data_IF_350984029434
#
_entry.id   IF_350984029434
#
_cell.length_a   1.000
_cell.length_b   1.000
_cell.length_c   1.000
_cell.angle_alpha   90.00
_cell.angle_beta   90.00
_cell.angle_gamma   90.00
#
_symmetry.space_group_name_H-M   'P 1'
#
loop_
_entity.id
_entity.type
_entity.pdbx_description
1 polymer ?
#
# COMPACT_ATOMS: atom_id res chain seq x y z
N UNK A 1 1.53 23.00 8.39
CA UNK A 1 3.02 24.08 8.45
C UNK A 1 3.10 24.48 6.96
N UNK A 2 3.65 25.67 6.83
CA UNK A 2 4.38 26.07 5.99
C UNK A 2 5.36 26.00 5.25
N UNK A 3 5.79 25.51 4.00
CA UNK A 3 7.30 24.96 3.57
C UNK A 3 8.69 25.70 3.96
N UNK A 4 8.48 26.53 4.41
CA UNK A 4 9.20 27.76 4.55
C UNK A 4 9.89 27.17 6.40
N UNK A 5 9.06 26.95 7.18
CA UNK A 5 8.94 26.54 8.45
C UNK A 5 9.38 24.55 8.30
N UNK A 6 9.23 23.84 7.37
CA UNK A 6 9.65 22.80 7.29
C UNK A 6 11.60 23.12 6.74
N UNK A 7 11.64 23.95 5.81
CA UNK A 7 13.34 24.45 5.62
C UNK A 7 14.41 24.73 6.77
N UNK A 8 12.88 25.63 7.71
CA UNK A 8 14.03 25.80 9.19
C UNK A 8 14.13 24.74 10.04
N UNK A 9 13.20 24.04 9.87
CA UNK A 9 13.33 22.75 10.81
C UNK A 9 14.61 21.86 10.23
N UNK A 10 14.68 21.69 9.10
CA UNK A 10 15.97 21.29 8.36
C UNK A 10 17.16 21.71 8.22
N UNK A 11 16.98 23.18 8.48
CA UNK A 11 18.22 24.24 8.48
C UNK A 11 18.82 23.98 9.74
N UNK A 12 18.36 23.32 11.10
CA UNK A 12 19.05 23.26 12.17
C UNK A 12 19.86 22.06 12.06
N UNK A 13 21.50 22.11 12.52
CA UNK A 13 22.62 21.46 12.34
C UNK A 13 22.52 19.93 13.49
N UNK A 14 21.55 20.25 14.24
CA UNK A 14 21.51 18.84 14.98
C UNK A 14 20.71 17.85 13.90
N UNK A 15 19.63 18.51 13.34
CA UNK A 15 18.53 17.25 12.82
C UNK A 15 19.32 17.08 11.64
N UNK A 16 20.30 18.04 10.97
CA UNK A 16 21.16 17.50 9.57
C UNK A 16 21.76 16.51 9.64
N UNK A 17 22.50 16.42 11.13
CA UNK A 17 23.40 15.15 11.46
C UNK A 17 22.75 14.39 11.65
N UNK A 18 21.53 14.04 12.60
CA UNK A 18 20.95 12.78 12.69
C UNK A 18 20.44 12.48 11.73
N UNK A 19 20.16 13.29 10.74
CA UNK A 19 19.15 12.15 9.37
C UNK A 19 20.59 12.05 8.25
N UNK A 20 21.66 12.31 8.39
CA UNK A 20 22.73 12.18 7.77
C UNK A 20 23.74 10.34 8.47
N UNK A 21 23.71 10.68 9.53
CA UNK A 21 24.26 9.82 10.40
C UNK A 21 23.27 8.12 10.44
N UNK A 22 22.26 8.64 10.37
CA UNK A 22 20.87 7.31 10.12
C UNK A 22 21.14 6.54 8.42
N UNK A 23 20.66 7.84 7.53
CA UNK A 23 20.72 7.36 6.05
C UNK A 23 22.50 7.31 5.52
N UNK A 24 23.43 7.41 6.03
CA UNK A 24 24.84 6.63 5.46
C UNK A 24 24.60 5.45 5.41
N UNK A 25 25.15 5.27 3.65
CA UNK A 25 25.06 4.39 3.31
C UNK A 25 23.86 3.19 3.14
N UNK A 26 22.70 3.92 3.28
CA UNK A 26 21.23 3.64 3.11
C UNK A 26 20.96 4.45 1.92
N UNK A 27 19.82 3.68 1.41
CA UNK A 27 18.81 3.99 0.53
C UNK A 27 17.86 5.32 0.98
N UNK A 28 18.10 6.28 -0.04
CA UNK A 28 17.05 7.47 0.74
C UNK A 28 15.86 7.05 -0.02
N UNK A 29 14.82 7.59 0.58
CA UNK A 29 13.80 8.25 -0.07
C UNK A 29 13.43 9.66 0.45
N UNK A 30 12.56 10.77 -0.52
CA UNK A 30 11.95 11.69 -0.43
C UNK A 30 10.67 11.85 -0.26
N UNK A 31 9.38 11.92 0.64
CA UNK A 31 8.26 11.88 0.62
C UNK A 31 7.99 13.24 0.42
N UNK A 32 7.21 14.15 -0.48
CA UNK A 32 6.66 15.58 -0.43
C UNK A 32 5.48 15.59 -1.46
N UNK A 33 4.84 16.75 -2.08
CA UNK A 33 3.68 17.09 -2.60
C UNK A 33 2.70 17.43 -1.68
N UNK A 34 1.77 18.14 -2.46
CA UNK A 34 0.02 18.92 -1.61
C UNK A 34 -0.87 17.68 -1.08
N UNK A 35 -1.57 18.32 -0.29
CA UNK A 35 -2.97 17.37 -0.05
C UNK A 35 -3.43 15.96 -0.81
N UNK A 36 -3.49 16.92 -2.31
CA UNK A 36 -4.22 15.62 -2.98
C UNK A 36 -2.86 15.32 -4.21
N UNK A 37 -1.91 15.19 -4.27
CA UNK A 37 -1.15 14.80 -4.54
C UNK A 37 0.59 14.31 -3.89
N UNK A 38 0.55 12.99 -4.03
CA UNK A 38 1.82 12.66 -2.86
C UNK A 38 3.24 12.47 -4.14
N UNK A 39 4.22 12.30 -3.84
CA UNK A 39 5.22 12.27 -4.80
C UNK A 39 6.15 11.39 -4.00
N UNK A 40 6.71 10.14 -4.04
CA UNK A 40 8.22 9.69 -3.04
C UNK A 40 9.21 9.53 -4.47
N UNK A 41 10.19 10.26 -3.95
CA UNK A 41 11.06 10.14 -4.80
C UNK A 41 12.06 9.48 -4.35
N UNK A 42 12.79 8.47 -5.47
CA UNK A 42 13.62 7.50 -4.51
C UNK A 42 14.83 7.47 -5.28
N UNK A 43 15.22 8.08 -6.53
CA UNK A 43 16.31 7.86 -7.65
C UNK A 43 16.03 9.65 -7.93
N UNK A 44 17.69 10.22 -8.70
CA UNK A 44 17.41 11.14 -9.49
C UNK A 44 17.23 10.76 -10.54
N UNK A 45 17.27 12.21 -10.84
CA UNK A 45 17.15 12.29 -12.65
C UNK A 45 17.54 11.54 -13.52
N UNK A 46 19.02 11.15 -13.23
CA UNK A 46 19.58 10.98 -14.10
C UNK A 46 19.73 8.72 -13.61
N UNK A 47 18.84 8.72 -12.71
CA UNK A 47 18.05 6.76 -12.51
C UNK A 47 18.72 6.64 -11.18
N UNK A 48 20.11 7.24 -11.03
CA UNK A 48 21.09 7.27 -9.19
C UNK A 48 20.07 7.36 -8.41
N UNK A 49 20.14 5.50 -7.47
CA UNK A 49 19.38 6.14 -6.53
C UNK A 49 20.32 7.30 -5.22
N UNK A 50 19.32 8.02 -4.49
CA UNK A 50 19.06 8.83 -3.70
C UNK A 50 20.05 8.61 -2.41
N UNK A 51 20.99 9.38 -1.98
CA UNK A 51 21.85 9.31 -0.67
C UNK A 51 21.91 10.30 0.06
N UNK A 52 22.31 10.49 1.18
CA UNK A 52 22.48 11.88 2.04
C UNK A 52 23.80 10.70 3.25
N UNK A 53 24.92 11.02 2.63
CA UNK A 53 25.80 10.71 3.89
C UNK A 53 26.58 11.35 4.92
N UNK A 54 26.34 12.95 4.11
CA UNK A 54 26.68 14.27 5.31
C UNK A 54 25.77 15.45 5.12
N UNK A 55 25.27 15.96 6.10
CA UNK A 55 24.36 17.34 6.02
C UNK A 55 24.34 17.88 5.28
N UNK A 56 25.37 18.54 4.27
CA UNK A 56 25.05 18.87 3.13
C UNK A 56 24.68 18.35 1.76
N UNK A 57 24.41 16.69 2.04
CA UNK A 57 23.89 16.47 0.80
C UNK A 57 22.10 16.29 0.83
N UNK A 58 21.51 16.45 2.25
CA UNK A 58 20.51 16.78 2.41
C UNK A 58 20.15 17.96 2.20
N UNK A 59 21.10 19.38 2.41
CA UNK A 59 20.50 20.28 1.69
C UNK A 59 20.72 20.57 -0.15
N UNK A 60 21.74 19.73 -0.31
CA UNK A 60 21.40 19.79 -1.85
C UNK A 60 20.20 19.06 -2.42
N UNK A 61 19.60 17.92 -1.75
CA UNK A 61 18.81 17.79 -2.23
C UNK A 61 17.40 18.19 -1.76
N UNK A 62 16.98 19.00 -0.73
CA UNK A 62 16.18 20.10 -0.71
C UNK A 62 15.88 20.79 -1.14
N UNK A 63 17.12 21.78 -1.59
CA UNK A 63 17.12 22.53 -3.11
C UNK A 63 17.06 21.84 -4.21
N UNK A 64 17.24 21.29 -4.74
CA UNK A 64 17.13 20.33 -6.32
C UNK A 64 15.64 20.40 -6.19
N UNK A 65 14.98 19.57 -5.27
CA UNK A 65 13.33 18.52 -5.59
C UNK A 65 12.81 20.16 -4.95
N UNK A 66 12.71 21.37 -4.67
CA UNK A 66 12.08 22.13 -3.78
C UNK A 66 10.73 22.32 -4.69
N UNK A 67 10.58 22.40 -6.01
CA UNK A 67 9.10 21.53 -6.00
C UNK A 67 8.33 21.29 -5.84
N UNK A 68 9.01 19.91 -5.76
CA UNK A 68 8.21 18.62 -4.91
C UNK A 68 7.60 18.98 -3.59
N UNK A 69 8.54 20.31 -2.70
CA UNK A 69 8.25 20.38 -1.62
C UNK A 69 8.40 19.04 -0.80
N UNK A 70 9.43 18.04 -0.75
CA UNK A 70 10.20 17.34 0.45
C UNK A 70 9.43 17.76 1.94
N UNK A 71 9.02 16.76 2.48
CA UNK A 71 8.67 16.85 4.29
C UNK A 71 9.58 16.19 4.60
N UNK A 72 9.11 14.78 4.01
CA UNK A 72 9.69 13.46 4.62
C UNK A 72 10.52 13.09 4.18
N UNK A 73 11.84 12.44 4.71
CA UNK A 73 13.35 11.44 4.42
C UNK A 73 13.16 10.33 5.16
N UNK A 74 13.18 9.26 4.35
CA UNK A 74 13.75 7.86 4.58
C UNK A 74 14.66 7.23 4.86
N UNK A 75 15.52 6.44 5.02
CA UNK A 75 16.39 5.53 5.15
C UNK A 75 15.81 4.04 5.07
N UNK A 76 16.43 3.05 3.45
CA UNK A 76 15.80 2.20 3.89
C UNK A 76 16.54 1.20 4.98
N UNK A 77 15.96 -0.09 5.41
CA UNK A 77 16.24 -0.90 6.62
C UNK A 77 18.02 -1.21 6.35
N UNK A 78 18.19 -1.42 4.61
CA UNK A 78 19.52 -1.99 4.30
C UNK A 78 20.74 -0.92 4.54
N UNK A 79 21.78 -1.12 4.70
CA UNK A 79 23.07 -0.25 4.30
C UNK A 79 23.96 -1.16 3.52
N UNK A 80 23.91 -0.80 2.35
CA UNK A 80 24.59 -1.17 1.05
C UNK A 80 26.10 -1.03 0.85
N UNK A 81 26.86 -1.65 0.15
CA UNK A 81 28.41 -1.91 0.07
C UNK A 81 28.62 -1.01 -1.03
N UNK A 82 27.69 -0.60 -1.89
CA UNK A 82 27.51 0.25 -3.52
C UNK A 82 26.09 1.08 -3.00
N UNK A 83 26.14 1.64 -3.82
CA UNK A 83 24.53 2.65 -4.43
C UNK A 83 24.86 3.55 -5.11
N UNK A 84 25.47 2.73 -6.65
CA UNK A 84 25.12 4.15 -7.69
C UNK A 84 24.12 3.66 -9.18
N UNK A 85 23.81 2.59 -8.73
CA UNK A 85 22.57 2.43 -9.86
C UNK A 85 21.57 1.34 -8.84
N UNK A 86 20.45 1.62 -10.11
CA UNK A 86 19.50 0.83 -9.34
C UNK A 86 19.34 -0.61 -8.74
N UNK A 87 20.04 -1.41 -10.13
CA UNK A 87 20.25 -3.15 -9.63
C UNK A 87 21.67 -3.30 -8.27
N UNK A 88 22.13 -2.03 -7.86
CA UNK A 88 22.64 -2.25 -6.39
C UNK A 88 21.34 -2.39 -5.66
N UNK A 89 20.51 -2.67 -5.25
CA UNK A 89 19.56 -2.28 -4.15
C UNK A 89 18.59 -3.98 -4.28
N UNK A 90 18.73 -4.17 -5.42
CA UNK A 90 18.56 -5.98 -5.59
C UNK A 90 19.13 -6.63 -5.51
N UNK A 91 20.84 -7.17 -5.38
CA UNK A 91 21.55 -7.80 -5.18
C UNK A 91 21.84 -8.06 -3.39
N UNK A 92 21.54 -9.35 -3.27
CA UNK A 92 22.01 -10.07 -1.91
C UNK A 92 23.38 -9.68 -0.91
N UNK A 93 23.94 -9.70 -1.83
CA UNK A 93 25.49 -9.75 -1.62
C UNK A 93 26.26 -8.45 -1.16
N UNK A 94 24.84 -7.47 -2.08
CA UNK A 94 25.65 -6.10 -1.60
C UNK A 94 24.72 -5.05 -0.69
N UNK A 95 24.28 -6.23 0.13
CA UNK A 95 23.84 -5.69 1.66
C UNK A 95 25.00 -6.05 2.85
N UNK A 96 24.98 -4.69 3.07
CA UNK A 96 26.02 -5.14 3.77
C UNK A 96 25.73 -5.21 5.14
N UNK A 97 24.89 -4.42 5.73
CA UNK A 97 24.14 -4.49 7.10
C UNK A 97 22.53 -4.18 6.94
N UNK A 98 21.94 -5.24 8.02
CA UNK A 98 20.18 -4.93 8.12
C UNK A 98 19.96 -4.49 9.47
N UNK A 99 19.36 -3.66 9.60
CA UNK A 99 18.10 -3.60 11.14
C UNK A 99 17.14 -4.11 11.13
N UNK A 100 17.63 -4.98 12.41
CA UNK A 100 16.02 -5.56 12.99
C UNK A 100 14.90 -4.57 13.59
N UNK A 101 13.65 -4.50 12.86
CA UNK A 101 12.68 -3.03 13.10
C UNK A 101 11.30 -3.51 13.22
N UNK A 102 10.80 -3.63 14.49
CA UNK A 102 9.33 -3.92 14.57
C UNK A 102 8.59 -2.09 13.88
N UNK A 103 7.37 -2.26 13.68
CA UNK A 103 6.73 -1.51 13.30
C UNK A 103 5.31 -1.77 14.08
N UNK A 104 4.92 -0.62 14.48
CA UNK A 104 4.27 -0.46 15.70
C UNK A 104 3.48 0.54 14.84
N UNK A 105 2.16 0.36 14.31
CA UNK A 105 1.27 1.37 13.59
C UNK A 105 0.48 1.67 14.98
N UNK A 106 0.17 2.78 14.68
CA UNK A 106 -1.03 3.21 15.62
C UNK A 106 -1.74 4.95 14.90
N UNK A 107 -2.50 5.62 16.38
CA UNK A 107 -3.02 6.92 16.07
C UNK A 107 -2.02 7.77 17.12
N UNK A 108 -2.57 8.97 17.16
CA UNK A 108 -2.02 10.27 18.10
C UNK A 108 -3.10 9.74 19.49
N UNK A 109 -4.35 8.74 19.29
CA UNK A 109 -5.15 8.75 20.41
C UNK A 109 -4.61 7.96 20.62
N UNK A 110 -4.32 6.59 20.62
CA UNK A 110 -3.69 5.30 21.28
C UNK A 110 -1.92 5.19 21.18
N UNK A 111 -2.04 6.43 21.25
CA UNK A 111 -0.23 6.07 21.64
C UNK A 111 0.16 5.60 22.94
N UNK A 112 -0.34 5.89 24.18
CA UNK A 112 0.07 4.71 25.09
C UNK A 112 0.09 3.57 25.01
N UNK A 113 -0.66 2.91 24.26
CA UNK A 113 -1.05 1.14 23.23
C UNK A 113 0.45 1.32 23.22
N UNK A 114 0.71 2.20 21.52
CA UNK A 114 1.75 2.22 20.80
C UNK A 114 2.95 1.82 21.50
N UNK A 115 3.15 2.40 22.98
CA UNK A 115 4.49 2.72 23.73
C UNK A 115 4.56 1.48 24.56
N UNK A 116 3.27 0.99 24.77
CA UNK A 116 3.13 -0.27 25.69
C UNK A 116 3.55 -1.60 25.05
N UNK A 117 3.24 -1.73 23.65
CA UNK A 117 3.84 -2.69 22.65
C UNK A 117 5.15 -2.41 22.64
N UNK A 118 5.85 -1.01 22.41
CA UNK A 118 6.93 -0.95 22.49
C UNK A 118 7.72 -1.24 23.23
N UNK A 119 7.50 -1.24 24.54
CA UNK A 119 8.12 -1.58 25.73
C UNK A 119 7.90 -3.27 25.68
N UNK A 120 6.95 -4.13 25.62
CA UNK A 120 6.86 -5.49 25.94
C UNK A 120 7.81 -5.91 24.83
N UNK A 121 8.21 -5.37 23.60
CA UNK A 121 9.23 -6.06 22.79
C UNK A 121 10.73 -5.88 22.91
N UNK A 122 10.81 -4.36 23.66
CA UNK A 122 12.02 -3.41 24.22
C UNK A 122 12.44 -4.79 25.73
N UNK A 123 11.97 -4.93 26.54
CA UNK A 123 12.09 -6.23 27.43
C UNK A 123 12.63 -6.90 27.53
N UNK A 124 11.66 -8.27 26.01
CA UNK A 124 12.25 -9.06 25.55
C UNK A 124 13.40 -9.31 24.59
N UNK A 125 13.91 -7.86 24.63
CA UNK A 125 15.74 -7.82 23.76
C UNK A 125 16.10 -7.53 24.29
N UNK A 126 16.23 -7.41 26.00
CA UNK A 126 16.85 -6.60 26.81
C UNK A 126 17.12 -8.76 27.56
N UNK A 127 16.01 -8.97 28.28
CA UNK A 127 15.41 -10.72 28.46
C UNK A 127 16.67 -11.25 27.69
N UNK A 128 16.86 -11.10 26.35
CA UNK A 128 17.91 -12.00 25.16
C UNK A 128 19.08 -11.43 25.65
N UNK A 129 19.33 -10.28 26.62
CA UNK A 129 20.67 -10.01 26.61
C UNK A 129 21.01 -8.51 25.54
N UNK A 130 19.98 -7.97 24.38
CA UNK A 130 20.30 -7.28 23.64
C UNK A 130 19.41 -5.92 24.33
N UNK A 131 20.80 -5.25 24.61
CA UNK A 131 19.92 -3.80 25.46
C UNK A 131 20.95 -2.53 24.84
N UNK A 132 22.21 -1.91 24.68
CA UNK A 132 22.59 -1.09 24.40
C UNK A 132 22.71 -0.84 22.96
N UNK A 133 22.24 -1.64 21.80
CA UNK A 133 22.24 -1.40 20.34
C UNK A 133 20.64 -1.63 20.13
N UNK A 134 19.63 -1.30 21.38
CA UNK A 134 18.61 -0.75 21.16
C UNK A 134 18.23 0.69 21.27
N UNK A 135 16.98 1.02 20.78
CA UNK A 135 16.43 2.25 20.40
C UNK A 135 14.90 2.33 20.05
N UNK A 136 14.10 3.02 20.53
CA UNK A 136 12.94 3.37 20.23
C UNK A 136 12.95 4.98 19.01
N UNK A 137 12.07 4.89 17.72
CA UNK A 137 11.60 5.64 17.47
C UNK A 137 9.89 6.42 17.40
N UNK A 138 10.01 7.26 18.05
CA UNK A 138 8.39 7.95 17.55
C UNK A 138 8.36 8.73 16.44
N UNK A 139 7.49 7.53 15.32
CA UNK A 139 7.56 8.14 13.84
C UNK A 139 6.62 9.08 13.93
N UNK A 140 5.39 9.78 14.78
CA UNK A 140 4.48 10.84 14.44
C UNK A 140 3.10 10.25 15.12
N UNK A 141 2.54 9.05 14.64
CA UNK A 141 1.77 8.57 14.50
C UNK A 141 1.84 6.82 15.57
N UNK A 142 3.26 6.37 15.12
CA UNK A 142 3.41 5.12 16.07
C UNK A 142 4.68 4.97 16.46
N UNK A 143 5.23 3.78 17.00
CA UNK A 143 6.63 3.06 16.97
C UNK A 143 7.66 2.60 16.33
N UNK A 144 9.06 2.64 16.06
CA UNK A 144 9.23 1.62 15.54
C UNK A 144 10.97 1.14 16.53
N UNK A 145 10.61 0.03 17.09
CA UNK A 145 11.49 -0.91 17.94
C UNK A 145 12.61 -0.97 16.83
N UNK A 146 14.12 -0.68 17.22
CA UNK A 146 14.92 -1.11 16.78
C UNK A 146 16.44 -2.09 17.38
N UNK A 147 17.19 -2.68 16.53
CA UNK A 147 18.23 -2.88 17.05
C UNK A 147 19.28 -2.44 15.93
N UNK A 148 20.15 -1.45 16.95
CA UNK A 148 21.15 -1.13 15.73
C UNK A 148 22.10 -2.55 14.57
N UNK A 149 22.64 -2.16 13.35
CA UNK A 149 22.57 -2.91 12.63
C UNK A 149 24.29 -3.55 12.56
N UNK A 150 24.94 -2.71 13.66
CA UNK A 150 25.97 -2.78 13.96
C UNK A 150 26.32 -3.52 15.03
N UNK A 151 25.44 -4.20 15.41
CA UNK A 151 25.03 -5.36 17.11
C UNK A 151 25.81 -6.23 16.49
N UNK A 152 25.68 -6.82 15.28
CA UNK A 152 25.73 -8.37 14.99
C UNK A 152 27.32 -8.14 14.57
N UNK A 153 28.09 -9.51 15.09
CA UNK A 153 29.42 -9.39 14.39
C UNK A 153 30.20 -9.82 12.96
N UNK A 154 31.07 -9.70 12.72
CA UNK A 154 31.34 -10.11 11.76
C UNK A 154 31.73 -11.42 11.49
N UNK A 155 31.48 -12.19 12.41
CA UNK A 155 31.91 -13.86 12.10
C UNK A 155 30.09 -14.41 11.70
N UNK A 156 28.95 -14.20 12.63
CA UNK A 156 27.69 -14.00 11.67
C UNK A 156 27.97 -13.67 10.98
N UNK A 157 28.03 -12.18 10.41
CA UNK A 157 27.33 -11.84 9.00
C UNK A 157 28.09 -12.33 7.64
N UNK A 158 29.39 -13.09 7.95
CA UNK A 158 30.43 -13.59 7.43
C UNK A 158 29.05 -15.26 7.07
N UNK A 159 28.59 -15.67 7.56
CA UNK A 159 27.62 -17.09 7.69
C UNK A 159 25.92 -16.66 6.78
N UNK A 160 25.50 -15.35 7.47
CA UNK A 160 24.16 -15.16 7.13
C UNK A 160 24.27 -14.12 6.25
N UNK A 161 23.03 -13.62 5.78
CA UNK A 161 23.10 -12.43 5.11
C UNK A 161 22.23 -11.53 6.10
N UNK A 162 22.98 -10.06 6.33
CA UNK A 162 22.02 -9.56 7.11
C UNK A 162 20.31 -9.10 7.07
N UNK A 163 19.56 -9.62 5.89
CA UNK A 163 18.29 -8.87 5.86
C UNK A 163 17.51 -10.61 6.44
N UNK A 164 18.21 -11.75 6.30
CA UNK A 164 17.76 -13.39 6.85
C UNK A 164 18.08 -12.66 8.29
N UNK A 165 18.51 -12.61 8.70
CA UNK A 165 19.26 -11.79 9.95
C UNK A 165 18.04 -10.89 10.81
N UNK A 166 17.45 -9.88 10.20
CA UNK A 166 16.76 -9.06 10.70
C UNK A 166 15.68 -9.43 10.69
N UNK A 167 14.70 -10.25 9.75
CA UNK A 167 13.42 -11.03 9.21
C UNK A 167 13.63 -11.53 10.12
N UNK A 168 14.27 -12.74 10.56
CA UNK A 168 14.58 -13.60 11.11
C UNK A 168 14.21 -13.60 12.67
N UNK A 169 14.66 -12.64 13.18
CA UNK A 169 15.22 -12.01 14.58
C UNK A 169 13.25 -11.36 14.67
N UNK A 170 13.07 -10.16 13.64
CA UNK A 170 11.00 -9.81 14.14
C UNK A 170 10.71 -10.42 14.13
N UNK A 171 10.67 -11.69 13.22
CA UNK A 171 9.68 -13.07 12.94
C UNK A 171 9.48 -13.72 14.34
N UNK A 172 10.49 -13.75 14.72
CA UNK A 172 10.41 -14.57 15.80
C UNK A 172 10.38 -14.33 16.93
N UNK A 173 10.23 -12.82 17.37
CA UNK A 173 10.05 -12.25 18.87
C UNK A 173 8.59 -11.97 18.42
N UNK A 174 8.03 -11.61 17.82
CA UNK A 174 6.69 -11.12 17.21
C UNK A 174 5.94 -12.53 17.57
N UNK A 175 6.45 -13.66 17.04
CA UNK A 175 5.92 -15.50 17.43
C UNK A 175 5.50 -15.61 19.10
N UNK A 176 6.38 -15.31 19.90
CA UNK A 176 7.06 -15.23 20.92
C UNK A 176 5.89 -14.60 21.85
N UNK A 177 5.68 -13.10 21.50
CA UNK A 177 5.35 -11.97 22.35
C UNK A 177 3.35 -11.78 21.52
N UNK A 178 3.18 -12.95 20.67
CA UNK A 178 2.06 -12.66 20.16
C UNK A 178 0.47 -12.70 21.51
N UNK A 179 0.95 -13.76 22.53
CA UNK A 179 -0.14 -13.39 23.48
C UNK A 179 0.03 -12.40 24.55
N UNK A 180 1.44 -11.77 24.44
CA UNK A 180 1.33 -10.14 25.60
C UNK A 180 0.81 -9.03 24.80
N UNK A 181 1.09 -9.18 23.46
CA UNK A 181 1.13 -7.60 22.40
C UNK A 181 -0.42 -8.09 22.10
N UNK A 182 -1.47 -9.13 22.04
CA UNK A 182 -2.76 -9.24 21.49
C UNK A 182 -3.81 -8.42 22.73
N UNK A 183 -3.39 -8.42 23.37
CA UNK A 183 -4.64 -7.63 24.66
C UNK A 183 -4.38 -6.48 24.08
N UNK A 184 -3.05 -5.72 23.80
CA UNK A 184 -2.64 -4.05 23.90
C UNK A 184 -3.62 -3.64 22.24
N UNK A 185 -3.42 -5.01 21.49
CA UNK A 185 -4.42 -4.15 20.29
C UNK A 185 -5.83 -4.55 20.31
N UNK A 186 -6.00 -5.56 21.43
CA UNK A 186 -7.68 -5.52 21.77
C UNK A 186 -8.21 -4.21 22.31
N UNK A 187 -7.27 -3.99 23.38
CA UNK A 187 -7.40 -2.13 24.13
C UNK A 187 -7.84 -1.12 23.50
N UNK A 188 -7.15 -1.76 22.26
CA UNK A 188 -7.00 -0.57 21.48
C UNK A 188 -8.23 -0.39 20.50
N UNK A 189 -8.60 -0.99 20.33
CA UNK A 189 -10.44 -1.58 19.81
C UNK A 189 -9.71 -1.71 18.14
N UNK A 190 -8.41 -1.99 17.73
CA UNK A 190 -7.59 -2.22 16.61
C UNK A 190 -6.88 -1.41 16.05
N UNK A 191 -6.78 -0.34 17.25
CA UNK A 191 -6.44 1.11 16.55
C UNK A 191 -4.26 0.68 16.47
N UNK A 192 -3.94 -0.18 16.80
CA UNK A 192 -3.09 -0.58 17.08
C UNK A 192 -2.19 -1.53 16.48
N UNK A 193 -1.40 -1.67 15.63
CA UNK A 193 -0.60 -3.29 14.83
C UNK A 193 0.57 -3.53 14.79
N UNK A 194 1.17 -4.44 15.01
CA UNK A 194 2.77 -4.75 15.11
C UNK A 194 2.71 -5.58 14.48
N UNK A 195 3.93 -5.18 13.53
CA UNK A 195 4.00 -5.95 11.90
C UNK A 195 5.73 -6.13 11.89
N UNK A 196 5.85 -7.35 11.12
CA UNK A 196 6.79 -7.30 10.20
C UNK A 196 6.78 -7.21 9.30
N UNK A 197 7.74 -5.89 8.37
CA UNK A 197 7.89 -5.19 7.59
C UNK A 197 8.56 -5.21 6.89
N UNK A 198 10.08 -6.06 7.92
CA UNK A 198 11.14 -6.47 6.89
C UNK A 198 11.14 -6.78 5.52
N UNK A 199 11.66 -5.76 4.24
CA UNK A 199 11.43 -6.42 2.73
C UNK A 199 12.60 -5.34 2.41
N UNK A 200 12.98 -6.32 1.55
CA UNK A 200 14.41 -5.74 0.43
C UNK A 200 14.53 -4.27 0.55
N UNK A 201 13.28 -3.59 -0.06
CA UNK A 201 13.68 -2.50 -0.58
C UNK A 201 12.26 -1.47 0.42
N UNK A 202 12.17 -2.29 1.55
CA UNK A 202 11.69 -1.30 2.83
C UNK A 202 12.42 0.28 3.37
N UNK A 203 11.71 1.10 3.72
CA UNK A 203 12.36 2.54 4.32
C UNK A 203 11.41 2.82 5.21
N UNK A 204 11.93 3.35 6.59
CA UNK A 204 11.67 4.31 7.62
C UNK A 204 12.05 5.32 7.95
N UNK A 205 11.21 6.31 8.20
CA UNK A 205 11.62 7.94 8.42
C UNK A 205 12.83 8.11 9.27
N UNK A 206 13.33 9.07 8.96
CA UNK A 206 14.30 9.33 9.69
C UNK A 206 14.49 9.80 10.51
N UNK A 207 15.30 9.75 12.19
CA UNK A 207 15.02 10.51 12.82
C UNK A 207 15.73 12.07 12.72
N UNK A 208 14.79 12.69 13.32
CA UNK A 208 14.08 14.41 13.01
C UNK A 208 13.18 14.39 12.23
N UNK A 209 13.49 13.64 11.31
CA UNK A 209 12.86 13.99 9.80
C UNK A 209 11.44 14.20 10.22
N UNK A 210 10.27 15.26 9.55
CA UNK A 210 9.14 15.12 9.63
C UNK A 210 8.10 14.69 9.02
N UNK A 211 7.39 13.80 9.69
CA UNK A 211 6.10 13.19 9.62
C UNK A 211 5.40 13.90 8.24
N UNK A 212 4.63 13.33 7.87
CA UNK A 212 3.89 13.42 6.80
C UNK A 212 2.92 14.18 6.27
N UNK A 213 1.79 14.27 7.64
CA UNK A 213 0.83 14.97 7.77
C UNK A 213 0.83 15.78 8.85
N UNK A 214 1.48 15.03 9.90
CA UNK A 214 1.29 16.28 11.17
C UNK A 214 2.57 17.23 11.21
N UNK A 215 2.87 17.89 12.18
CA UNK A 215 3.61 19.36 12.43
C UNK A 215 4.38 18.46 13.79
N UNK A 216 5.27 17.16 13.44
CA UNK A 216 6.08 16.57 14.27
C UNK A 216 7.01 15.84 13.74
N UNK A 217 8.00 15.38 14.28
CA UNK A 217 9.66 15.38 13.91
C UNK A 217 9.22 13.74 14.86
N UNK A 218 10.18 13.22 13.92
CA UNK A 218 10.57 11.67 14.37
C UNK A 218 11.51 11.73 15.33
N UNK A 219 11.44 11.22 16.74
CA UNK A 219 12.23 11.29 17.97
C UNK A 219 12.71 9.88 18.42
N UNK A 220 13.82 10.05 18.74
CA UNK A 220 14.61 8.93 19.32
C UNK A 220 14.71 8.91 20.71
N UNK A 221 14.48 7.54 21.54
CA UNK A 221 14.94 7.88 22.85
C UNK A 221 15.31 6.17 23.39
N UNK A 222 15.28 6.01 24.58
CA UNK A 222 15.88 4.83 25.00
C UNK A 222 14.71 4.34 26.06
N UNK A 223 14.59 2.92 26.13
CA UNK A 223 13.92 1.64 27.10
C UNK A 223 13.33 2.67 28.31
N UNK A 224 14.70 3.19 29.13
CA UNK A 224 14.44 3.80 30.52
C UNK A 224 13.60 5.06 30.39
N UNK A 225 13.59 5.89 29.42
CA UNK A 225 12.77 7.02 29.14
C UNK A 225 11.10 7.03 28.34
N UNK A 226 11.24 5.46 28.17
CA UNK A 226 9.46 5.53 27.77
C UNK A 226 8.41 5.87 28.86
N UNK A 227 8.67 5.64 29.88
CA UNK A 227 7.25 5.97 31.02
C UNK A 227 7.21 7.36 31.38
N UNK A 228 8.11 8.08 30.67
CA UNK A 228 8.22 9.81 30.74
C UNK A 228 8.24 10.72 29.59
N UNK A 229 8.04 9.61 28.35
CA UNK A 229 7.47 10.09 27.09
C UNK A 229 6.04 10.83 26.97
N UNK A 230 6.13 11.84 26.33
CA UNK A 230 4.64 12.62 25.42
C UNK A 230 4.82 12.91 24.47
N UNK A 231 4.17 12.77 23.56
CA UNK A 231 4.33 13.60 22.12
C UNK A 231 4.42 14.90 21.93
N UNK A 232 4.43 15.17 22.74
CA UNK A 232 5.14 16.85 22.84
C UNK A 232 6.52 16.90 22.82
N UNK A 233 7.04 15.63 22.89
CA UNK A 233 8.66 15.29 22.62
C UNK A 233 9.05 15.28 20.95
N UNK A 234 7.75 15.36 20.22
CA UNK A 234 8.48 14.99 19.06
C UNK A 234 7.25 17.29 18.23
N UNK A 235 7.36 17.67 18.93
CA UNK A 235 7.14 19.21 18.45
C UNK A 235 8.61 19.96 17.72
N UNK A 236 8.00 20.43 16.78
CA UNK A 236 9.59 20.96 15.97
C UNK A 236 10.33 22.22 17.03
N UNK A 237 9.54 22.99 18.07
CA UNK A 237 10.12 23.96 18.68
C UNK A 237 10.94 23.36 19.74
N UNK A 238 10.75 22.33 20.25
CA UNK A 238 11.30 21.75 21.49
C UNK A 238 11.22 20.26 21.69
N UNK A 239 11.69 19.68 20.52
CA UNK A 239 11.72 17.99 20.52
C UNK A 239 13.00 17.71 21.59
N UNK A 240 12.72 16.51 21.93
CA UNK A 240 13.45 15.88 22.91
C UNK A 240 13.87 14.46 22.21
N UNK A 241 15.27 14.33 21.76
CA UNK A 241 15.96 13.56 21.23
C UNK A 241 17.17 13.36 21.32
N UNK A 242 17.37 11.93 21.57
CA UNK A 242 18.47 10.90 22.51
C UNK A 242 19.40 10.32 21.38
N UNK A 243 20.62 11.02 21.10
CA UNK A 243 21.54 11.07 20.25
C UNK A 243 22.47 9.69 20.21
N UNK A 244 22.07 8.68 21.23
CA UNK A 244 22.45 7.74 22.07
C UNK A 244 22.30 6.28 21.41
N UNK A 245 21.08 6.15 20.57
CA UNK A 245 20.01 5.85 19.53
C UNK A 245 21.80 5.09 18.41
N UNK A 246 22.46 6.40 17.98
CA UNK A 246 23.75 5.59 17.41
C UNK A 246 24.80 4.52 18.00
N UNK A 247 24.39 4.55 19.62
CA UNK A 247 25.41 3.21 20.36
C UNK A 247 25.05 2.09 20.22
N UNK A 248 25.98 1.24 19.71
CA UNK A 248 25.66 -0.32 19.64
C UNK A 248 27.05 -1.21 20.26
N UNK A 249 26.89 -2.46 20.71
CA UNK A 249 28.07 -3.13 20.71
C UNK A 249 28.08 -4.59 19.49
N UNK A 250 28.85 -4.39 19.17
CA UNK A 250 29.38 -5.55 17.92
C UNK A 250 29.11 -6.93 18.62
N UNK A 251 28.33 -7.77 18.59
CA UNK A 251 28.30 -9.47 18.47
C UNK A 251 27.02 -9.55 19.90
N UNK A 252 26.45 -8.19 20.46
CA UNK A 252 25.51 -8.22 21.26
C UNK A 252 24.42 -9.06 20.93
N UNK A 253 23.98 -8.71 19.50
CA UNK A 253 22.71 -9.31 18.98
C UNK A 253 23.24 -10.94 18.42
N UNK A 254 24.04 -11.71 18.80
CA UNK A 254 24.38 -12.80 17.32
C UNK A 254 23.54 -14.28 17.82
N UNK A 255 23.53 -14.08 19.73
CA UNK A 255 22.94 -15.06 20.15
C UNK A 255 21.64 -15.57 19.85
N UNK A 256 21.05 -14.54 19.93
CA UNK A 256 19.53 -13.78 19.31
C UNK A 256 19.18 -14.19 18.07
N UNK A 257 19.86 -13.86 17.18
CA UNK A 257 20.20 -14.22 15.70
C UNK A 257 20.50 -15.21 15.47
N UNK A 258 21.24 -16.07 15.63
CA UNK A 258 21.57 -17.50 16.01
C UNK A 258 20.12 -18.51 16.50
N UNK A 259 19.27 -18.15 17.22
CA UNK A 259 18.39 -18.63 17.91
C UNK A 259 16.99 -18.30 16.84
N UNK A 260 16.63 -16.81 16.57
CA UNK A 260 15.89 -16.61 15.55
C UNK A 260 15.81 -17.41 14.02
N UNK A 261 17.09 -17.05 13.61
CA UNK A 261 17.81 -18.06 12.35
C UNK A 261 17.09 -19.28 12.54
N UNK A 262 17.65 -20.46 13.50
CA UNK A 262 16.94 -21.50 13.41
C UNK A 262 15.71 -22.00 13.71
N UNK A 263 15.05 -20.95 13.94
CA UNK A 263 13.37 -21.09 14.34
C UNK A 263 12.61 -20.67 13.12
N UNK A 264 13.41 -19.26 12.41
CA UNK A 264 12.62 -18.87 11.32
C UNK A 264 13.15 -19.25 9.76
N UNK A 265 13.81 -19.60 9.84
CA UNK A 265 14.76 -19.82 8.39
C UNK A 265 15.44 -18.71 7.63
N UNK A 266 15.42 -17.42 7.99
CA UNK A 266 15.68 -16.37 7.17
C UNK A 266 14.50 -15.66 6.25
N UNK A 267 14.83 -14.51 5.66
CA UNK A 267 13.92 -13.90 4.83
C UNK A 267 13.39 -14.68 3.36
N UNK A 268 11.95 -14.59 3.53
CA UNK A 268 11.38 -15.02 2.40
C UNK A 268 11.18 -14.60 1.23
N UNK A 269 11.32 -13.72 0.80
CA UNK A 269 11.30 -12.83 -0.15
C UNK A 269 12.40 -13.09 -1.82
N UNK A 270 13.55 -14.00 -1.13
CA UNK A 270 14.49 -14.22 -1.86
C UNK A 270 13.83 -15.24 -3.26
N UNK A 271 12.74 -15.87 -3.43
CA UNK A 271 12.44 -16.63 -4.01
C UNK A 271 11.63 -16.32 -5.26
N UNK A 272 11.98 -16.18 -6.44
CA UNK A 272 10.38 -15.79 -7.46
C UNK A 272 9.84 -16.79 -7.60
N UNK A 273 8.71 -16.25 -7.66
CA UNK A 273 6.95 -16.85 -7.67
C UNK A 273 6.33 -17.73 -6.68
N UNK A 274 7.18 -17.36 -4.97
CA UNK A 274 6.47 -18.12 -4.21
C UNK A 274 5.03 -17.16 -4.04
N UNK A 275 4.37 -17.61 -3.57
CA UNK A 275 3.19 -16.72 -2.83
C UNK A 275 3.42 -16.33 -1.09
N UNK A 276 4.54 -15.03 -0.89
CA UNK A 276 4.57 -14.93 0.26
C UNK A 276 3.75 -15.20 1.63
N UNK A 277 4.46 -16.37 2.21
CA UNK A 277 3.81 -17.01 3.64
C UNK A 277 3.60 -15.34 4.10
N UNK A 278 2.97 -14.64 4.56
CA UNK A 278 2.50 -13.14 4.83
C UNK A 278 3.83 -13.23 6.60
N UNK A 279 3.99 -12.29 6.06
CA UNK A 279 4.66 -12.06 7.58
C UNK A 279 4.05 -12.26 8.72
N UNK A 280 4.08 -12.14 9.82
CA UNK A 280 3.64 -12.22 11.24
C UNK A 280 3.37 -10.64 11.46
N UNK A 281 1.72 -10.48 11.69
CA UNK A 281 1.04 -9.28 11.95
C UNK A 281 0.25 -9.26 12.95
N UNK A 282 0.08 -8.80 14.19
CA UNK A 282 -0.50 -8.97 15.23
C UNK A 282 -1.13 -7.70 15.11
N UNK A 283 -2.46 -8.06 14.43
CA UNK A 283 -3.36 -6.85 14.58
C UNK A 283 -5.24 -8.35 14.73
N UNK A 284 -6.49 -6.89 15.31
CA UNK A 284 -7.52 -7.43 15.16
C UNK A 284 -8.10 -7.33 13.85
N UNK A 285 -8.25 -8.82 13.65
CA UNK A 285 -9.06 -9.49 12.27
C UNK A 285 -9.91 -7.57 11.89
N UNK A 286 -9.43 -7.28 10.96
CA UNK A 286 -10.61 -6.41 10.41
C UNK A 286 -11.72 -6.57 10.07
N UNK A 287 -12.99 -6.75 11.04
CA UNK A 287 -14.37 -7.38 10.79
C UNK A 287 -14.43 -6.92 9.27
N UNK A 288 -14.65 -7.49 8.11
CA UNK A 288 -14.67 -7.44 6.90
C UNK A 288 -15.47 -6.23 6.96
N UNK A 289 -15.14 -4.48 6.72
CA UNK A 289 -15.84 -3.23 6.55
C UNK A 289 -16.84 -3.95 5.39
N UNK A 290 -18.16 -3.40 6.18
CA UNK A 290 -19.23 -4.11 5.63
C UNK A 290 -18.91 -4.02 4.07
N UNK A 291 -19.00 -4.87 3.34
CA UNK A 291 -18.04 -5.18 2.09
C UNK A 291 -18.70 -4.13 0.93
N UNK A 292 -18.14 -3.08 0.54
CA UNK A 292 -18.97 -2.54 -0.13
C UNK A 292 -18.94 -2.69 -1.55
N UNK A 293 -19.46 -3.03 -2.46
CA UNK A 293 -19.60 -3.53 -3.58
C UNK A 293 -19.07 -2.64 -4.33
N UNK A 294 -17.83 -2.91 -5.44
CA UNK A 294 -17.15 -2.09 -5.86
C UNK A 294 -17.25 -1.64 -7.32
N UNK A 295 -16.57 -0.81 -7.67
CA UNK A 295 -17.30 -0.18 -9.28
C UNK A 295 -17.01 -1.03 -10.28
N UNK A 296 -16.09 -2.52 -9.89
CA UNK A 296 -16.02 -3.05 -10.89
C UNK A 296 -16.99 -4.00 -10.71
N UNK A 297 -17.65 -4.76 -9.70
CA UNK A 297 -18.59 -5.32 -9.50
C UNK A 297 -19.85 -5.10 -9.76
N UNK A 298 -20.23 -3.09 -9.80
CA UNK A 298 -21.33 -2.99 -10.36
C UNK A 298 -21.18 -2.91 -12.00
N UNK A 299 -19.92 -2.83 -12.57
CA UNK A 299 -19.96 -2.33 -13.61
C UNK A 299 -20.62 -3.94 -14.43
N UNK A 300 -19.93 -4.51 -14.16
CA UNK A 300 -19.99 -6.28 -14.24
C UNK A 300 -21.55 -6.88 -14.38
N UNK A 301 -22.22 -6.55 -13.41
CA UNK A 301 -23.25 -6.91 -12.81
C UNK A 301 -24.51 -6.05 -14.00
N UNK A 302 -23.93 -4.85 -13.83
CA UNK A 302 -24.86 -4.00 -14.82
C UNK A 302 -25.18 -4.63 -16.19
N UNK A 303 -23.71 -4.31 -16.98
CA UNK A 303 -23.50 -5.22 -18.01
C UNK A 303 -24.18 -6.55 -18.93
N UNK A 304 -24.06 -7.64 -17.69
CA UNK A 304 -24.79 -8.97 -17.67
C UNK A 304 -26.19 -8.52 -17.67
N UNK A 305 -26.53 -7.85 -16.74
CA UNK A 305 -28.28 -7.37 -16.52
C UNK A 305 -28.92 -7.05 -17.77
N UNK A 306 -27.86 -6.32 -18.57
CA UNK A 306 -28.30 -5.35 -19.91
C UNK A 306 -28.04 -6.37 -21.12
N UNK A 307 -26.93 -6.94 -21.01
CA UNK A 307 -26.74 -8.31 -22.02
C UNK A 307 -27.84 -9.59 -21.72
N UNK A 308 -28.54 -9.75 -20.84
CA UNK A 308 -29.46 -10.62 -20.21
C UNK A 308 -31.08 -10.32 -20.71
N UNK A 309 -31.24 -8.93 -20.31
CA UNK A 309 -32.29 -8.02 -20.88
C UNK A 309 -32.86 -7.92 -22.57
N UNK A 310 -31.40 -7.92 -23.14
CA UNK A 310 -31.58 -7.73 -24.23
C UNK A 310 -32.04 -9.52 -25.31
N UNK A 311 -31.52 -10.52 -25.00
CA UNK A 311 -30.92 -11.56 -25.05
C UNK A 311 -31.59 -12.96 -24.59
N UNK A 312 -31.96 -12.38 -23.41
CA UNK A 312 -32.29 -13.72 -22.36
C UNK A 312 -31.46 -15.08 -22.42
N UNK A 313 -30.17 -14.79 -23.01
CA UNK A 313 -29.28 -15.53 -22.25
C UNK A 313 -28.31 -15.39 -20.81
N UNK A 314 -28.57 -16.19 -20.02
CA UNK A 314 -27.92 -15.80 -18.64
C UNK A 314 -26.37 -15.89 -18.84
N UNK A 315 -25.70 -16.97 -19.39
CA UNK A 315 -24.83 -17.81 -19.10
C UNK A 315 -23.65 -16.70 -20.15
N UNK A 316 -24.06 -16.12 -21.09
CA UNK A 316 -23.59 -15.54 -22.14
C UNK A 316 -23.68 -13.91 -21.56
N UNK A 317 -24.38 -13.56 -20.66
CA UNK A 317 -24.55 -12.11 -19.92
C UNK A 317 -23.43 -12.22 -18.67
N UNK A 318 -23.59 -13.18 -18.41
CA UNK A 318 -21.92 -13.34 -17.37
C UNK A 318 -20.88 -13.39 -18.11
N UNK A 319 -21.04 -13.67 -19.23
CA UNK A 319 -19.57 -13.87 -19.82
C UNK A 319 -19.12 -12.31 -20.25
N UNK A 320 -20.43 -11.66 -21.05
CA UNK A 320 -20.28 -10.20 -21.41
C UNK A 320 -20.13 -9.13 -20.12
N UNK A 321 -20.80 -9.77 -19.22
CA UNK A 321 -20.81 -8.10 -18.28
C UNK A 321 -19.36 -8.25 -17.41
N UNK A 322 -18.56 -9.26 -17.03
CA UNK A 322 -17.62 -9.84 -16.89
C UNK A 322 -16.35 -9.34 -18.11
N UNK A 323 -16.58 -9.16 -19.02
CA UNK A 323 -15.70 -9.00 -20.27
C UNK A 323 -15.85 -7.73 -20.51
N UNK A 324 -16.93 -6.74 -20.18
CA UNK A 324 -17.56 -5.16 -20.05
C UNK A 324 -16.64 -4.19 -19.38
N UNK A 325 -16.19 -5.03 -18.12
CA UNK A 325 -15.71 -4.55 -16.45
C UNK A 325 -14.55 -4.17 -16.77
N UNK A 326 -13.50 -5.56 -17.61
CA UNK A 326 -12.55 -5.74 -17.70
C UNK A 326 -12.03 -4.38 -18.80
N UNK A 327 -12.54 -4.46 -19.97
CA UNK A 327 -12.58 -3.48 -20.90
C UNK A 327 -12.53 -2.04 -20.50
N UNK A 328 -13.60 -1.75 -19.42
CA UNK A 328 -13.20 -0.22 -18.96
C UNK A 328 -12.39 -0.07 -17.92
N UNK A 329 -12.40 -0.85 -17.45
CA UNK A 329 -11.03 -1.02 -17.00
C UNK A 329 -9.54 -0.61 -17.44
N UNK A 330 -9.48 -1.69 -18.51
CA UNK A 330 -8.05 -1.10 -19.06
C UNK A 330 -8.04 0.18 -19.85
N UNK A 331 -9.47 0.55 -20.61
CA UNK A 331 -9.78 1.84 -21.04
C UNK A 331 -9.19 3.00 -20.39
N UNK A 332 -9.77 2.93 -19.09
CA UNK A 332 -9.84 4.24 -18.52
C UNK A 332 -8.10 4.72 -18.26
N UNK A 333 -6.75 3.70 -18.46
CA UNK A 333 -5.26 3.57 -18.70
C UNK A 333 -4.79 3.74 -19.33
N UNK A 334 -5.76 3.79 -20.67
CA UNK A 334 -4.65 3.72 -22.16
C UNK A 334 -5.64 4.56 -22.75
N UNK A 335 -6.55 5.98 -22.45
CA UNK A 335 -6.99 6.90 -23.01
C UNK A 335 -6.69 7.13 -24.59
N UNK A 336 -5.33 7.21 -24.49
CA UNK A 336 -4.62 8.30 -25.82
C UNK A 336 -4.71 6.99 -26.89
N UNK A 337 -4.42 5.54 -26.03
CA UNK A 337 -3.99 4.53 -27.26
C UNK A 337 -5.08 3.47 -27.57
N UNK A 338 -6.75 4.00 -26.94
CA UNK A 338 -7.97 3.57 -27.54
C UNK A 338 -8.30 3.89 -28.82
N UNK A 339 -8.27 5.26 -28.96
CA UNK A 339 -8.10 6.13 -30.30
C UNK A 339 -7.38 5.13 -31.58
N UNK A 340 -6.13 5.00 -31.06
CA UNK A 340 -4.90 4.37 -32.01
C UNK A 340 -5.86 2.83 -32.00
N UNK A 341 -6.06 2.03 -31.43
CA UNK A 341 -6.09 0.30 -30.94
C UNK A 341 -7.96 0.32 -32.18
N UNK A 342 -8.93 1.53 -31.73
CA UNK A 342 -9.57 1.13 -32.25
C UNK A 342 -9.34 1.83 -34.15
N UNK A 343 -8.90 2.54 -34.44
CA UNK A 343 -8.73 2.88 -35.53
C UNK A 343 -7.44 1.57 -36.22
N UNK A 344 -6.90 0.95 -35.44
CA UNK A 344 -5.96 0.17 -36.10
C UNK A 344 -6.92 -1.13 -36.14
N UNK A 345 -7.68 -1.46 -35.41
CA UNK A 345 -9.05 -2.83 -35.46
C UNK A 345 -9.48 -2.03 -37.07
N UNK A 346 -10.35 -1.09 -36.80
CA UNK A 346 -11.10 -0.57 -38.28
C UNK A 346 -9.99 -0.94 -39.28
N UNK A 347 -8.38 -0.89 -39.57
CA UNK A 347 -7.60 -0.66 -40.44
C UNK A 347 -7.19 -2.24 -40.80
N UNK A 348 -7.23 -3.22 -39.79
CA UNK A 348 -6.75 -4.59 -40.46
C UNK A 348 -7.67 -5.51 -40.69
N UNK A 349 -7.47 -5.66 -41.78
CA UNK A 349 -8.56 -6.63 -42.73
C UNK A 349 -7.29 -8.22 -42.88
N UNK A 350 -5.80 -7.38 -41.99
CA UNK A 350 -5.00 -8.47 -41.56
C UNK A 350 -4.90 -9.12 -40.19
N UNK A 351 -6.41 -8.52 -39.13
CA UNK A 351 -5.84 -9.31 -38.21
C UNK A 351 -6.96 -10.04 -38.10
N UNK A 352 -7.40 -10.84 -39.03
CA UNK A 352 -8.45 -11.38 -39.68
C UNK A 352 -7.54 -12.96 -39.86
N UNK A 353 -6.17 -13.19 -40.10
CA UNK A 353 -5.45 -14.52 -40.16
C UNK A 353 -4.69 -14.69 -38.97
N UNK A 354 -4.63 -13.98 -38.15
CA UNK A 354 -3.87 -14.09 -36.70
C UNK A 354 -5.12 -14.51 -35.76
N UNK A 355 -6.42 -14.27 -36.04
CA UNK A 355 -7.63 -14.66 -35.28
C UNK A 355 -8.20 -15.62 -35.53
N UNK A 356 -8.61 -16.06 -36.83
CA UNK A 356 -9.10 -17.42 -37.12
C UNK A 356 -7.86 -18.44 -36.62
N UNK A 357 -6.51 -18.34 -36.36
CA UNK A 357 -5.95 -19.46 -35.66
C UNK A 357 -6.15 -19.52 -34.03
N UNK A 358 -6.98 -18.81 -33.99
CA UNK A 358 -7.53 -19.10 -32.16
C UNK A 358 -8.58 -19.05 -31.82
N UNK A 359 -9.64 -19.31 -33.29
CA UNK A 359 -11.50 -19.21 -33.13
C UNK A 359 -12.13 -18.33 -32.83
N UNK A 360 -12.07 -17.14 -32.74
CA UNK A 360 -12.23 -15.96 -31.66
C UNK A 360 -13.38 -14.85 -33.04
N UNK A 361 -14.19 -14.57 -33.81
CA UNK A 361 -15.07 -13.75 -34.19
C UNK A 361 -15.88 -12.62 -33.81
N UNK A 362 -14.89 -11.29 -34.65
CA UNK A 362 -15.73 -10.09 -33.99
C UNK A 362 -17.47 -9.89 -34.24
N UNK A 363 -18.06 -9.21 -33.33
CA UNK A 363 -19.59 -9.38 -33.25
C UNK A 363 -20.00 -7.92 -32.38
N UNK A 364 -20.77 -7.65 -33.32
CA UNK A 364 -21.35 -6.49 -32.52
C UNK A 364 -23.05 -6.24 -31.67
N UNK A 365 -22.43 -6.53 -30.28
CA UNK A 365 -23.74 -6.85 -28.62
C UNK A 365 -23.44 -5.25 -28.55
N UNK A 366 -25.01 -5.26 -28.02
CA UNK A 366 -25.32 -4.09 -27.31
C UNK A 366 -24.59 -2.63 -27.51
N UNK A 367 -24.57 -2.43 -29.07
CA UNK A 367 -23.64 -1.12 -29.30
C UNK A 367 -22.66 -0.73 -29.61
N UNK A 368 -21.78 -1.91 -29.22
CA UNK A 368 -20.18 -2.66 -28.94
C UNK A 368 -19.67 -3.68 -29.95
N UNK A 369 -18.47 -3.07 -30.95
CA UNK A 369 -18.05 -4.26 -30.88
C UNK A 369 -16.98 -5.49 -29.53
N UNK A 370 -17.72 -7.08 -30.35
CA UNK A 370 -16.85 -7.81 -29.29
C UNK A 370 -15.86 -9.11 -29.42
N UNK A 371 -15.27 -9.13 -29.18
CA UNK A 371 -14.50 -10.58 -29.65
C UNK A 371 -15.26 -12.00 -28.84
N UNK A 372 -15.70 -12.92 -29.84
CA UNK A 372 -16.34 -13.92 -29.54
C UNK A 372 -16.05 -15.22 -30.00
N UNK A 373 -15.46 -16.20 -29.11
CA UNK A 373 -15.16 -17.26 -29.73
C UNK A 373 -15.96 -18.47 -30.21
N UNK A 374 -15.61 -19.45 -30.97
CA UNK A 374 -16.32 -20.48 -31.67
C UNK A 374 -17.84 -20.88 -30.95
N UNK A 375 -16.90 -21.24 -29.25
CA UNK A 375 -17.76 -21.58 -28.18
C UNK A 375 -19.02 -20.49 -27.67
N UNK A 376 -18.69 -19.43 -28.22
CA UNK A 376 -20.20 -18.40 -28.46
C UNK A 376 -19.96 -17.28 -26.51
N UNK A 377 -18.04 -17.39 -26.58
CA UNK A 377 -18.00 -16.57 -25.11
C UNK A 377 -17.29 -15.63 -25.66
N UNK A 378 -17.51 -14.47 -24.76
CA UNK A 378 -16.55 -13.02 -25.27
C UNK A 378 -14.90 -13.35 -24.68
N UNK A 379 -14.28 -12.66 -25.22
CA UNK A 379 -12.47 -12.25 -24.97
C UNK A 379 -12.49 -11.35 -25.54
N UNK A 380 -11.14 -11.00 -24.36
CA UNK A 380 -10.20 -10.10 -24.25
C UNK A 380 -8.76 -10.52 -23.95
N UNK A 381 -7.89 -9.23 -25.13
CA UNK A 381 -6.59 -10.03 -25.04
C UNK A 381 -5.97 -11.80 -24.78
N UNK A 382 -6.73 -11.95 -25.46
CA UNK A 382 -6.69 -13.60 -26.22
C UNK A 382 -7.25 -14.34 -24.54
N UNK A 383 -7.81 -13.78 -23.59
CA UNK A 383 -8.35 -14.66 -22.63
C UNK A 383 -9.69 -14.55 -22.59
N UNK A 384 -10.13 -15.97 -22.57
CA UNK A 384 -11.66 -16.31 -22.95
C UNK A 384 -12.58 -15.46 -21.14
N UNK A 385 -13.24 -15.07 -21.04
CA UNK A 385 -14.47 -14.83 -19.95
C UNK A 385 -15.80 -15.77 -19.95
N UNK A 386 -15.40 -16.51 -19.18
CA UNK A 386 -16.19 -18.24 -19.20
C UNK A 386 -17.30 -17.33 -17.60
N UNK A 387 -18.77 -17.78 -17.71
CA UNK A 387 -19.57 -17.61 -16.68
C UNK A 387 -19.21 -18.11 -15.19
N UNK A 388 -18.10 -19.06 -15.36
CA UNK A 388 -17.91 -19.82 -13.89
C UNK A 388 -16.76 -18.51 -13.56
N UNK A 389 -16.29 -18.23 -14.44
CA UNK A 389 -15.12 -16.54 -13.97
C UNK A 389 -16.04 -15.61 -13.33
N UNK A 390 -17.05 -15.02 -14.31
CA UNK A 390 -18.11 -14.46 -14.06
C UNK A 390 -18.63 -14.62 -12.18
N UNK A 391 -18.80 -15.73 -12.22
CA UNK A 391 -19.34 -15.96 -10.53
C UNK A 391 -18.34 -15.99 -9.91
N UNK A 392 -16.92 -16.74 -9.90
CA UNK A 392 -15.96 -16.47 -8.99
C UNK A 392 -15.44 -14.87 -8.66
N UNK A 393 -15.38 -14.17 -9.73
CA UNK A 393 -15.18 -12.49 -9.43
C UNK A 393 -15.72 -11.57 -8.90
N UNK A 394 -17.44 -11.63 -9.40
CA UNK A 394 -18.13 -10.94 -9.42
C UNK A 394 -19.18 -11.40 -8.37
N UNK A 395 -19.87 -12.56 -8.66
CA UNK A 395 -21.11 -12.94 -8.10
C UNK A 395 -20.37 -13.44 -6.67
N UNK A 396 -19.20 -13.56 -5.92
CA UNK A 396 -18.76 -14.46 -4.90
C UNK A 396 -18.10 -12.79 -3.93
N UNK A 397 -18.31 -11.57 -4.62
CA UNK A 397 -17.68 -10.50 -4.52
C UNK A 397 -18.44 -9.85 -4.29
N UNK A 398 -19.97 -9.95 -4.41
CA UNK A 398 -21.12 -9.45 -4.64
C UNK A 398 -21.76 -9.97 -3.37
N UNK A 399 -22.00 -11.58 -3.14
CA UNK A 399 -22.75 -12.12 -2.33
C UNK A 399 -21.53 -11.78 -0.74
N UNK A 400 -20.39 -11.25 -0.56
CA UNK A 400 -19.95 -10.78 0.73
C UNK A 400 -20.55 -9.56 0.99
N UNK A 401 -21.33 -8.99 0.46
CA UNK A 401 -21.92 -7.56 1.07
C UNK A 401 -23.58 -8.30 1.05
N UNK A 402 -24.10 -8.73 -0.15
CA UNK A 402 -25.62 -8.82 -0.68
C UNK A 402 -26.25 -10.00 -1.02
N UNK A 403 -26.88 -10.81 -0.99
CA UNK A 403 -27.41 -12.18 -1.72
C UNK A 403 -27.44 -11.50 -2.73
N UNK A 404 -26.15 -12.33 -3.81
CA UNK A 404 -26.23 -12.07 -5.07
C UNK A 404 -27.68 -12.16 -6.10
N UNK A 405 -28.12 -13.01 -5.53
CA UNK A 405 -29.60 -13.10 -6.13
C UNK A 405 -30.46 -11.83 -6.23
N UNK A 406 -30.54 -11.32 -4.98
CA UNK A 406 -30.90 -9.98 -4.55
C UNK A 406 -30.29 -8.56 -5.22
N UNK A 407 -28.98 -8.41 -5.73
CA UNK A 407 -28.32 -7.88 -6.52
C UNK A 407 -29.05 -7.98 -8.31
N UNK A 408 -28.27 -9.10 -8.17
CA UNK A 408 -29.21 -9.55 -9.60
C UNK A 408 -30.53 -9.28 -10.06
N UNK A 409 -31.39 -9.44 -9.23
CA UNK A 409 -32.75 -8.94 -8.91
C UNK A 409 -32.95 -7.52 -9.06
N UNK A 410 -32.72 -6.77 -8.19
CA UNK A 410 -32.40 -5.29 -8.19
C UNK A 410 -31.86 -4.38 -9.64
N UNK A 411 -30.95 -5.14 -9.91
CA UNK A 411 -30.11 -4.97 -11.28
C UNK A 411 -31.30 -5.02 -12.46
N UNK A 412 -31.44 -6.00 -12.66
CA UNK A 412 -32.63 -6.08 -13.70
C UNK A 412 -33.69 -5.41 -13.31
N UNK A 413 -34.72 -4.88 -12.27
CA UNK A 413 -35.73 -3.87 -12.23
C UNK A 413 -35.48 -2.82 -12.58
N UNK A 414 -33.90 -1.80 -12.12
CA UNK A 414 -33.25 -1.14 -12.24
C UNK A 414 -33.35 -0.84 -13.56
N UNK A 415 -32.73 -1.61 -14.61
CA UNK A 415 -32.58 -1.87 -16.17
C UNK A 415 -33.71 -1.26 -17.06
N UNK A 416 -34.93 -1.75 -16.34
CA UNK A 416 -35.86 -1.99 -17.04
C UNK A 416 -36.93 -0.62 -17.19
N UNK A 417 -36.60 -0.16 -15.59
CA UNK A 417 -36.74 1.49 -16.16
C UNK A 417 -36.05 2.71 -17.43
N UNK A 418 -35.31 2.18 -17.58
CA UNK A 418 -34.86 2.92 -19.21
C UNK A 418 -35.46 2.48 -20.14
N UNK A 419 -35.98 3.18 -21.30
CA UNK A 419 -35.71 2.78 -22.67
C UNK A 419 -34.84 1.66 -23.15
N UNK A 420 -35.44 0.62 -24.26
CA UNK A 420 -34.56 -0.11 -24.84
C UNK A 420 -33.50 0.09 -25.78
N UNK A 421 -33.45 1.56 -25.93
CA UNK A 421 -32.43 2.47 -26.71
C UNK A 421 -31.10 2.98 -26.06
N UNK A 422 -31.60 3.04 -24.41
CA UNK A 422 -30.25 3.06 -23.63
C UNK A 422 -29.68 1.82 -23.41
N UNK A 423 -30.48 0.95 -23.39
CA UNK A 423 -29.55 -0.57 -23.10
C UNK A 423 -28.79 -1.13 -24.55
N UNK A 424 -29.20 -0.06 -25.72
CA UNK A 424 -28.64 -0.68 -26.57
C UNK A 424 -27.16 0.50 -27.39
N UNK A 425 -27.61 1.18 -26.20
CA UNK A 425 -26.17 2.18 -27.01
C UNK A 425 -25.45 2.57 -25.87
N UNK A 426 -24.20 2.38 -26.30
CA UNK A 426 -22.67 2.27 -25.00
C UNK A 426 -22.80 3.35 -24.01
N UNK A 427 -22.82 4.69 -24.97
CA UNK A 427 -22.83 5.90 -24.28
C UNK A 427 -23.58 6.08 -23.20
N UNK A 428 -24.75 6.10 -23.71
CA UNK A 428 -26.25 5.92 -22.96
C UNK A 428 -26.46 5.23 -21.64
N UNK A 429 -25.86 4.12 -21.72
CA UNK A 429 -25.74 2.92 -21.14
C UNK A 429 -24.52 3.84 -19.72
N UNK A 430 -23.32 3.88 -20.37
CA UNK A 430 -22.22 4.06 -19.34
C UNK A 430 -23.16 5.63 -18.48
N UNK A 431 -23.00 6.41 -19.41
CA UNK A 431 -23.44 7.87 -18.66
C UNK A 431 -24.62 8.23 -17.94
N UNK A 432 -25.88 7.50 -18.25
CA UNK A 432 -27.71 8.03 -17.72
C UNK A 432 -27.52 6.46 -16.48
N UNK A 433 -26.79 5.39 -17.07
CA UNK A 433 -27.31 4.17 -16.05
C UNK A 433 -26.50 3.56 -15.11
N UNK A 434 -25.31 3.51 -16.01
CA UNK A 434 -24.23 3.22 -14.73
C UNK A 434 -23.51 4.11 -13.93
N UNK A 435 -22.99 5.28 -14.26
CA UNK A 435 -22.52 6.23 -13.60
C UNK A 435 -23.35 7.09 -12.75
N UNK A 436 -24.56 7.11 -12.89
CA UNK A 436 -25.23 8.11 -11.41
C UNK A 436 -25.12 6.99 -9.92
N UNK A 437 -25.36 5.54 -10.54
CA UNK A 437 -25.44 4.36 -9.12
C UNK A 437 -23.61 3.89 -8.79
N UNK A 438 -22.65 3.80 -9.57
CA UNK A 438 -21.60 3.00 -9.62
C UNK A 438 -20.92 3.09 -8.09
N UNK A 439 -21.20 4.34 -7.40
CA UNK A 439 -20.84 4.43 -5.94
C UNK A 439 -21.51 4.15 -4.99
N UNK A 440 -22.70 3.63 -5.52
CA UNK A 440 -23.65 4.30 -3.68
C UNK A 440 -24.99 2.94 -5.16
N UNK A 441 -24.91 2.16 -5.87
CA UNK A 441 -25.42 0.82 -6.00
C UNK A 441 -26.36 0.33 -5.03
N UNK A 442 -26.02 -0.07 -3.87
CA UNK A 442 -26.88 -0.64 -3.26
C UNK A 442 -28.25 0.36 -2.19
N UNK A 443 -27.51 1.62 -1.52
CA UNK A 443 -28.46 2.62 -1.52
C UNK A 443 -29.81 3.03 -2.26
N UNK A 444 -29.09 3.47 -3.85
CA UNK A 444 -29.95 3.71 -4.65
C UNK A 444 -30.88 3.27 -5.16
N UNK A 445 -30.23 1.71 -5.64
CA UNK A 445 -31.08 0.34 -6.69
C UNK A 445 -31.37 -0.33 -5.76
N UNK A 446 -30.77 -1.30 -4.72
CA UNK A 446 -31.42 -2.01 -3.91
C UNK A 446 -32.53 -1.95 -2.42
N UNK A 447 -31.78 -0.57 -2.40
CA UNK A 447 -32.82 -0.05 -0.95
C UNK A 447 -33.79 0.90 -1.46
N UNK A 448 -34.08 1.42 -2.85
CA UNK A 448 -34.75 2.65 -3.34
C UNK A 448 -34.92 3.55 -2.44
N UNK A 449 -33.34 4.09 -1.77
CA UNK A 449 -33.24 5.41 -1.20
C UNK A 449 -32.90 6.53 -2.13
N UNK A 450 -34.33 7.21 -2.48
CA UNK A 450 -34.21 8.26 -3.51
C UNK A 450 -33.47 9.19 -2.37
N UNK A 451 -31.88 9.75 -2.99
CA UNK A 451 -31.23 11.16 -2.45
C UNK A 451 -32.43 11.98 -2.23
N UNK A 452 -32.21 12.12 -0.98
CA UNK A 452 -32.93 13.92 -0.41
C UNK A 452 -32.62 15.03 -1.40
N UNK A 453 -33.76 15.50 -2.02
CA UNK A 453 -34.17 16.24 -2.77
C UNK A 453 -33.38 17.49 -1.71
N UNK A 454 -32.07 18.08 -2.37
CA UNK A 454 -31.92 19.22 -1.64
C UNK A 454 -32.86 19.97 -2.21
N UNK A 455 -33.34 21.26 -0.86
CA UNK A 455 -34.51 21.96 -1.41
C UNK A 455 -33.97 23.38 -1.72
N UNK A 456 -34.43 24.34 -2.44
CA UNK A 456 -33.54 25.30 -2.97
C UNK A 456 -32.85 26.06 -1.48
N UNK A 457 -33.23 25.95 -0.92
CA UNK A 457 -32.83 26.67 1.20
C UNK A 457 -31.44 26.08 1.37
N UNK A 458 -31.11 25.09 0.37
CA UNK A 458 -29.61 24.70 0.48
C UNK A 458 -28.71 24.93 -0.40
N UNK A 459 -29.16 25.44 -1.33
CA UNK A 459 -28.45 26.15 -2.46
C UNK A 459 -28.49 27.37 -1.94
N UNK A 460 -29.55 28.08 -1.36
CA UNK A 460 -29.32 29.87 -0.84
C UNK A 460 -28.24 29.80 0.01
N UNK A 461 -27.90 28.93 1.15
CA UNK A 461 -26.88 28.96 1.88
C UNK A 461 -25.35 28.57 1.67
N UNK A 462 -25.32 28.81 0.49
CA UNK A 462 -23.89 28.92 -0.33
C UNK A 462 -23.38 29.96 -0.82
N UNK A 463 -24.55 30.82 -1.04
CA UNK A 463 -24.06 32.30 -1.30
C UNK A 463 -24.47 33.66 -0.37
N UNK A 464 -24.12 33.01 1.05
CA UNK A 464 -24.01 34.14 2.28
C UNK A 464 -22.58 33.89 3.10
#
# INVERSE_FOLDING_TARGET
MSYDLVLKHYSNPLVREEIAAYCSGRWVALEGGGPASRVFLRYAHNGKPLKVSKPEDLEGLLATYKGVRPRTVYGSINVYRRLEEERDLDDPHNIALCSPIWDIDGELSSWKQVLEAAGVIAEFLEQKGVRKSVFIKWSGEGCHVHIHERAFSSDLLSKHNPLDVAFSIVEYTLRALKDKLMPIVMRSNGKVKVENEIDIKRVFTAPLSLHRRHDLCCVCFKLNALDQFDVSWANLESFKHDVSWKGYVEGEADNLAIEALAAVGGYRGWAEGVKEAKATSIALEEKPQAAKIGRFQVMALLQAARYYLLTGDLDKAKSFGLNRAIFYAWAKHHARDVKAHLAAARAREAEKEEKEARGAKLTQVCGEEVFVTDSGWFTMGGVVQTPKDYDRQIALNISSVIPYEEAWKAAIEYLKSFPQSYLQDQQKFFNEVYKPVRDSFIDVVVKKKRGAHKTLDEIFKQFK
#
